data_IF_719079722508
#
_entry.id   IF_719079722508
#
_cell.length_a   1.000
_cell.length_b   1.000
_cell.length_c   1.000
_cell.angle_alpha   90.00
_cell.angle_beta   90.00
_cell.angle_gamma   90.00
#
_symmetry.space_group_name_H-M   'P 1'
#
loop_
_entity.id
_entity.type
_entity.pdbx_description
1 polymer ?
#
# COMPACT_ATOMS: atom_id res chain seq x y z
N UNK A 1 27.85 -19.93 17.25
CA UNK A 1 27.82 -20.58 15.65
C UNK A 1 27.91 -19.83 14.74
N UNK A 2 28.06 -19.88 13.27
CA UNK A 2 28.95 -18.81 12.53
C UNK A 2 27.39 -18.48 11.97
N UNK A 3 27.32 -17.63 11.25
CA UNK A 3 26.27 -16.64 10.52
C UNK A 3 26.37 -16.73 9.16
N UNK A 4 25.59 -17.08 8.39
CA UNK A 4 26.18 -16.65 6.53
C UNK A 4 25.50 -15.47 6.24
N UNK A 5 24.94 -14.76 7.16
CA UNK A 5 24.45 -13.51 7.15
C UNK A 5 24.05 -12.37 8.19
N UNK A 6 24.42 -11.53 8.56
CA UNK A 6 23.74 -10.90 9.56
C UNK A 6 22.34 -10.43 9.50
N UNK A 7 21.52 -9.94 8.18
CA UNK A 7 20.26 -9.78 8.41
C UNK A 7 19.56 -10.81 7.12
N UNK A 8 18.40 -11.53 7.16
CA UNK A 8 17.99 -12.28 6.28
C UNK A 8 16.13 -11.77 6.67
N UNK A 9 15.86 -11.02 4.76
CA UNK A 9 14.83 -10.50 4.64
C UNK A 9 14.31 -11.58 3.79
N UNK A 10 13.15 -11.92 4.12
CA UNK A 10 11.34 -12.79 2.92
C UNK A 10 10.69 -11.88 2.44
N UNK A 11 11.11 -11.92 1.33
CA UNK A 11 10.23 -11.18 -0.10
C UNK A 11 10.76 -9.74 -0.45
N UNK A 12 11.25 -9.66 -1.46
CA UNK A 12 12.13 -8.72 -2.56
C UNK A 12 11.16 -7.47 -2.86
N UNK A 13 9.95 -6.79 -2.56
CA UNK A 13 8.71 -6.20 -2.70
C UNK A 13 9.70 -5.11 -2.09
N UNK A 14 8.84 -4.07 -2.43
CA UNK A 14 9.57 -2.10 -1.97
C UNK A 14 9.77 -2.61 -0.28
N UNK A 15 9.37 -3.08 0.90
CA UNK A 15 9.67 -2.92 1.96
C UNK A 15 10.61 -3.47 2.15
N UNK A 16 10.87 -4.83 1.26
CA UNK A 16 12.50 -5.72 1.96
C UNK A 16 13.39 -5.32 1.20
N UNK A 17 13.44 -4.87 -0.36
CA UNK A 17 14.28 -3.85 -0.97
C UNK A 17 15.03 -2.35 -0.43
N UNK A 18 13.93 -1.75 0.83
CA UNK A 18 14.20 -0.58 0.96
C UNK A 18 14.63 -1.21 2.19
N UNK A 19 14.44 -1.54 2.91
CA UNK A 19 15.34 -2.38 4.04
C UNK A 19 16.44 -2.91 3.87
N UNK A 20 16.56 -3.96 2.77
CA UNK A 20 18.15 -4.51 2.36
C UNK A 20 19.16 -2.91 1.81
N UNK A 21 18.56 -2.51 0.93
CA UNK A 21 19.36 -1.07 0.40
C UNK A 21 19.84 -0.27 1.34
N UNK A 22 19.39 0.35 2.65
CA UNK A 22 19.62 1.10 3.95
C UNK A 22 20.82 0.01 4.62
N UNK A 23 20.00 -1.73 4.93
CA UNK A 23 21.41 -1.98 5.68
C UNK A 23 22.26 -2.42 5.13
N UNK A 24 22.43 -2.69 3.69
CA UNK A 24 23.61 -3.11 3.00
C UNK A 24 24.41 -1.78 2.83
N UNK A 25 24.13 -0.43 3.02
CA UNK A 25 24.86 0.49 3.24
C UNK A 25 25.19 0.91 4.35
N UNK A 26 24.59 0.43 5.46
CA UNK A 26 25.21 0.54 6.73
C UNK A 26 26.48 -0.66 7.26
N UNK A 27 26.75 -1.37 5.89
CA UNK A 27 28.01 -2.29 6.41
C UNK A 27 27.51 -3.45 6.86
N UNK A 28 25.65 -4.13 6.89
CA UNK A 28 25.71 -5.51 7.34
C UNK A 28 25.69 -6.73 6.49
N UNK A 29 25.88 -7.46 6.58
CA UNK A 29 25.63 -8.80 5.08
C UNK A 29 23.86 -9.03 5.03
N UNK A 30 23.50 -8.70 3.89
CA UNK A 30 22.03 -8.61 3.66
C UNK A 30 21.98 -9.72 2.85
N UNK A 31 20.97 -10.34 3.07
CA UNK A 31 20.41 -11.71 2.25
C UNK A 31 18.81 -11.90 1.98
N UNK A 32 18.44 -11.19 0.66
CA UNK A 32 17.04 -11.28 0.09
C UNK A 32 16.92 -13.21 0.17
N UNK A 33 15.34 -13.18 0.67
CA UNK A 33 14.74 -14.43 -0.63
C UNK A 33 13.74 -14.11 -0.88
N UNK A 34 13.49 -14.24 -2.21
CA UNK A 34 12.38 -14.13 -2.82
C UNK A 34 11.71 -15.24 -3.85
N UNK A 35 10.74 -15.58 -3.53
CA UNK A 35 10.31 -17.07 -4.23
C UNK A 35 9.41 -16.85 -5.94
N UNK A 36 9.53 -15.39 -6.47
CA UNK A 36 9.08 -15.60 -7.42
C UNK A 36 10.66 -14.71 -8.42
N UNK A 37 10.51 -14.98 -9.67
CA UNK A 37 11.60 -14.28 -10.16
C UNK A 37 11.00 -12.53 -11.02
N UNK A 38 11.84 -12.10 -10.78
CA UNK A 38 11.28 -10.41 -11.24
C UNK A 38 12.03 -10.74 -12.67
N UNK A 39 11.38 -9.47 -13.65
CA UNK A 39 10.16 -8.71 -12.91
C UNK A 39 8.91 -9.55 -12.80
N UNK A 40 7.94 -8.96 -11.65
CA UNK A 40 6.60 -10.13 -11.77
C UNK A 40 5.41 -9.11 -11.81
N UNK A 41 4.44 -9.56 -11.86
CA UNK A 41 3.19 -9.19 -11.86
C UNK A 41 2.72 -8.88 -10.41
N UNK A 42 2.21 -7.43 -10.07
CA UNK A 42 1.97 -7.26 -8.53
C UNK A 42 1.00 -5.55 -8.75
N UNK A 43 -0.06 -5.97 -7.82
CA UNK A 43 -1.11 -4.84 -7.93
C UNK A 43 -0.77 -3.49 -6.32
N UNK A 44 -0.83 -2.28 -7.24
CA UNK A 44 -0.45 -1.48 -6.21
C UNK A 44 -0.09 -0.14 -6.94
N UNK A 45 -0.57 0.39 -8.39
CA UNK A 45 0.07 0.80 -9.44
C UNK A 45 0.68 2.37 -8.78
N UNK A 46 -0.19 2.65 -8.36
CA UNK A 46 -0.64 4.39 -7.98
C UNK A 46 0.65 4.79 -6.43
N UNK A 47 1.61 5.54 -6.61
CA UNK A 47 2.10 5.77 -5.35
C UNK A 47 1.66 7.23 -4.95
N UNK A 48 2.22 7.62 -3.95
CA UNK A 48 2.13 9.31 -3.00
C UNK A 48 2.78 9.63 -2.79
N UNK A 49 3.20 11.15 -2.77
CA UNK A 49 4.02 11.95 -2.65
C UNK A 49 5.38 11.72 -1.75
N UNK A 50 5.16 10.92 -0.56
CA UNK A 50 5.93 11.16 0.47
C UNK A 50 6.69 9.83 0.10
N UNK A 51 6.59 8.69 -0.72
CA UNK A 51 7.16 8.36 -1.71
C UNK A 51 8.67 8.86 -1.84
N UNK A 52 8.57 9.94 -3.04
CA UNK A 52 9.99 10.69 -3.33
C UNK A 52 11.07 10.87 -2.37
N UNK A 53 10.41 11.38 -1.23
CA UNK A 53 12.00 11.50 -0.40
C UNK A 53 12.26 10.15 0.00
N UNK A 54 11.83 8.80 -0.15
CA UNK A 54 12.61 7.70 0.57
C UNK A 54 12.91 6.92 -0.67
N UNK A 55 12.55 7.13 -2.31
CA UNK A 55 13.19 7.18 -2.98
C UNK A 55 14.82 7.72 -3.34
N UNK A 56 14.48 9.13 -3.07
CA UNK A 56 16.02 9.87 -3.60
C UNK A 56 17.00 9.86 -1.91
N UNK A 57 16.59 9.04 -0.42
CA UNK A 57 17.35 8.48 0.20
C UNK A 57 17.89 7.44 0.11
N UNK A 58 17.38 6.51 -0.54
CA UNK A 58 18.02 5.49 -1.18
C UNK A 58 18.72 5.60 -2.78
N UNK A 59 18.65 6.83 -2.96
CA UNK A 59 19.70 7.42 -4.19
C UNK A 59 18.73 6.47 -5.61
N UNK A 60 17.48 6.11 -5.89
CA UNK A 60 17.48 5.49 -6.68
C UNK A 60 16.45 6.08 -7.67
N UNK A 61 15.92 7.67 -7.01
CA UNK A 61 15.13 8.63 -7.90
C UNK A 61 15.10 8.83 -9.13
N UNK A 62 16.34 9.07 -9.31
CA UNK A 62 16.74 9.41 -10.69
C UNK A 62 16.56 8.50 -11.93
N UNK A 63 17.06 6.73 -11.43
CA UNK A 63 16.75 5.71 -11.88
C UNK A 63 14.80 5.48 -12.45
N UNK A 64 14.23 6.07 -11.70
CA UNK A 64 12.79 5.83 -11.82
C UNK A 64 12.53 7.06 -12.15
N UNK A 65 12.99 8.09 -12.37
CA UNK A 65 12.72 9.02 -13.26
C UNK A 65 12.92 8.89 -14.69
N UNK A 66 14.01 8.33 -15.07
CA UNK A 66 14.62 7.83 -16.37
C UNK A 66 13.85 6.55 -17.10
N UNK A 67 13.33 6.02 -16.21
CA UNK A 67 12.47 4.54 -16.43
C UNK A 67 11.46 5.03 -17.53
N UNK A 68 10.47 6.00 -17.03
CA UNK A 68 9.50 6.76 -18.00
C UNK A 68 7.78 6.33 -17.50
N UNK A 69 8.07 6.45 -16.03
CA UNK A 69 6.54 6.23 -15.25
C UNK A 69 6.17 7.08 -15.68
N UNK A 70 4.35 7.04 -15.15
CA UNK A 70 3.75 8.41 -16.03
C UNK A 70 3.58 9.80 -14.53
N UNK A 71 3.61 10.78 -14.70
CA UNK A 71 3.77 11.15 -13.40
C UNK A 71 2.15 11.64 -12.63
N UNK A 72 2.01 11.80 -11.58
CA UNK A 72 0.72 12.10 -11.33
C UNK A 72 0.90 12.97 -10.21
N UNK A 73 0.06 13.80 -10.14
CA UNK A 73 0.08 15.51 -9.63
C UNK A 73 -1.53 15.16 -8.57
N UNK A 74 -2.22 14.43 -8.93
CA UNK A 74 -3.66 14.18 -7.78
C UNK A 74 -4.02 12.76 -7.87
N UNK A 75 -5.20 13.14 -7.26
CA UNK A 75 -6.43 12.20 -7.17
C UNK A 75 -7.98 12.68 -7.29
N UNK A 76 -8.92 12.20 -8.18
CA UNK A 76 -9.96 12.98 -8.30
C UNK A 76 -10.83 11.55 -8.06
N UNK A 77 -12.10 11.95 -7.47
CA UNK A 77 -13.08 10.91 -6.87
C UNK A 77 -14.46 11.29 -7.36
N UNK A 78 -14.74 10.79 -7.98
CA UNK A 78 -16.33 11.03 -8.77
C UNK A 78 -17.26 10.21 -7.83
N UNK A 79 -18.74 10.63 -7.16
CA UNK A 79 -19.32 10.06 -6.50
C UNK A 79 -20.83 10.00 -7.18
N UNK A 80 -21.16 8.47 -8.14
CA UNK A 80 -22.33 8.72 -8.97
C UNK A 80 -23.82 8.98 -8.26
N UNK A 81 -23.98 8.76 -7.27
CA UNK A 81 -25.05 8.68 -6.37
C UNK A 81 -25.30 10.34 -5.91
N UNK A 82 -24.16 11.22 -5.34
CA UNK A 82 -24.20 12.35 -5.51
C UNK A 82 -23.89 13.40 -6.67
N UNK A 83 -23.38 12.69 -7.78
CA UNK A 83 -22.91 13.38 -8.73
C UNK A 83 -22.18 14.73 -8.22
N UNK A 84 -21.15 14.19 -7.84
CA UNK A 84 -20.35 15.08 -7.35
C UNK A 84 -18.89 15.03 -7.36
N UNK A 85 -17.95 15.70 -8.10
CA UNK A 85 -16.31 15.29 -8.55
C UNK A 85 -15.90 15.91 -7.48
N UNK A 86 -14.96 15.38 -6.56
CA UNK A 86 -13.81 16.35 -5.85
C UNK A 86 -12.01 15.58 -6.16
N UNK A 87 -11.49 17.05 -6.22
CA UNK A 87 -10.40 16.84 -6.38
C UNK A 87 -8.93 16.73 -5.93
N UNK A 88 -8.03 16.10 -5.59
CA UNK A 88 -7.00 15.98 -4.65
C UNK A 88 -5.92 16.55 -5.23
N UNK A 89 -5.35 18.23 -5.55
CA UNK A 89 -4.23 18.34 -6.07
C UNK A 89 -2.55 18.28 -5.32
N UNK A 90 -1.71 17.54 -5.40
CA UNK A 90 -0.57 17.77 -4.43
C UNK A 90 -0.07 19.04 -5.27
N UNK A 91 0.22 20.46 -4.29
CA UNK A 91 0.34 21.75 -4.35
C UNK A 91 1.88 22.04 -4.50
N UNK A 92 2.25 22.66 -5.18
CA UNK A 92 3.50 23.28 -5.40
C UNK A 92 3.95 23.79 -3.61
N UNK A 93 5.17 24.03 -3.46
CA UNK A 93 5.34 24.55 -2.36
C UNK A 93 4.84 24.21 -0.92
N UNK A 94 3.96 23.63 -1.09
CA UNK A 94 4.24 22.61 0.53
C UNK A 94 5.37 21.89 0.84
N UNK A 95 5.31 21.06 2.12
CA UNK A 95 6.42 20.62 2.89
C UNK A 95 6.29 19.22 2.29
N UNK A 96 5.82 18.74 1.59
CA UNK A 96 5.80 17.39 1.04
C UNK A 96 6.08 17.51 -0.84
N UNK A 97 6.42 16.46 -1.66
CA UNK A 97 6.80 16.59 -3.49
C UNK A 97 5.35 16.97 -3.49
N UNK A 98 5.26 17.70 -4.91
CA UNK A 98 4.34 17.93 -5.08
C UNK A 98 3.65 16.80 -6.77
N UNK A 99 4.43 15.81 -6.57
CA UNK A 99 4.00 14.92 -7.61
C UNK A 99 4.62 13.74 -7.21
N UNK A 100 3.99 12.51 -7.74
CA UNK A 100 4.35 11.12 -7.75
C UNK A 100 4.58 10.21 -8.91
N UNK A 101 4.39 8.69 -9.13
CA UNK A 101 3.92 8.52 -10.55
C UNK A 101 3.50 7.26 -10.25
N UNK A 102 2.66 7.15 -11.61
CA UNK A 102 1.40 5.70 -11.06
C UNK A 102 2.93 4.74 -12.44
N UNK A 103 3.23 3.41 -11.51
CA UNK A 103 3.63 2.47 -12.00
C UNK A 103 3.53 1.25 -12.62
N UNK A 104 4.06 0.96 -13.44
CA UNK A 104 4.12 -0.48 -13.35
C UNK A 104 4.83 -1.31 -12.59
N UNK A 105 3.94 -2.18 -11.45
CA UNK A 105 4.61 -2.97 -10.36
C UNK A 105 5.91 -3.50 -10.60
N UNK A 106 5.56 -4.55 -11.52
CA UNK A 106 6.92 -5.51 -12.32
C UNK A 106 8.42 -4.99 -12.71
N UNK A 107 8.29 -2.95 -13.13
CA UNK A 107 9.17 -2.68 -13.63
C UNK A 107 9.85 -1.93 -12.34
N UNK A 108 9.04 -1.48 -11.56
CA UNK A 108 9.28 -0.31 -10.37
C UNK A 108 9.96 -1.14 -9.37
N UNK A 109 9.39 -2.70 -9.19
CA UNK A 109 9.84 -3.18 -7.84
C UNK A 109 11.02 -4.24 -8.16
N UNK A 110 11.80 -4.60 -9.87
CA UNK A 110 12.53 -4.77 -10.35
C UNK A 110 13.52 -3.71 -9.93
N UNK A 111 13.22 -2.33 -10.31
CA UNK A 111 14.69 -1.54 -10.13
C UNK A 111 14.72 -1.37 -8.77
N UNK A 112 13.64 -1.48 -7.74
CA UNK A 112 14.48 -1.61 -6.29
C UNK A 112 15.25 -2.92 -5.76
N UNK A 113 14.51 -3.55 -6.36
CA UNK A 113 15.69 -5.04 -6.31
C UNK A 113 16.61 -4.93 -6.85
N UNK A 114 16.95 -4.23 -7.89
CA UNK A 114 17.93 -4.18 -8.56
C UNK A 114 19.16 -3.61 -7.79
N UNK A 115 18.75 -2.19 -7.70
CA UNK A 115 19.40 -1.58 -6.75
C UNK A 115 20.38 -1.83 -5.40
N UNK A 116 19.14 -2.67 -4.46
CA UNK A 116 19.52 -3.13 -3.60
C UNK A 116 20.71 -4.44 -3.65
N UNK A 117 20.99 -5.09 -5.00
CA UNK A 117 21.88 -5.32 -5.44
C UNK A 117 22.92 -4.81 -5.43
N UNK A 118 22.54 -3.75 -6.11
CA UNK A 118 24.16 -2.90 -6.62
C UNK A 118 24.92 -1.90 -5.19
N UNK A 119 23.95 -2.26 -4.33
CA UNK A 119 24.49 -1.11 -3.09
C UNK A 119 24.60 -2.66 -1.73
N UNK A 120 25.19 -4.02 -2.43
CA UNK A 120 25.50 -5.47 -1.71
C UNK A 120 24.64 -5.98 -0.86
N UNK A 121 23.55 -6.08 -1.32
CA UNK A 121 22.48 -7.55 -0.62
C UNK A 121 22.82 -8.16 -1.82
N UNK A 122 22.38 -8.99 -1.20
CA UNK A 122 22.44 -10.44 -1.60
C UNK A 122 21.15 -10.82 -1.91
N UNK A 123 20.74 -11.52 -3.10
CA UNK A 123 19.29 -12.14 -3.78
C UNK A 123 19.37 -13.29 -3.80
N UNK A 124 18.77 -14.21 -3.43
CA UNK A 124 18.26 -15.33 -3.89
C UNK A 124 16.33 -15.59 -4.33
N UNK A 125 16.36 -16.15 -5.82
CA UNK A 125 15.49 -15.67 -6.67
C UNK A 125 15.47 -16.86 -7.40
N UNK A 126 14.36 -17.91 -8.03
CA UNK A 126 13.24 -18.36 -6.88
C UNK A 126 14.02 -18.77 -6.08
N UNK A 127 13.57 -18.56 -4.41
CA UNK A 127 13.41 -19.30 -3.47
C UNK A 127 12.48 -18.65 -2.65
N UNK A 128 12.08 -20.02 -1.98
CA UNK A 128 10.99 -19.99 -0.95
C UNK A 128 11.35 -19.97 0.69
N UNK A 129 11.19 -19.38 1.40
CA UNK A 129 11.45 -19.96 2.97
C UNK A 129 10.11 -20.84 3.41
N UNK A 130 10.54 -22.22 4.03
CA UNK A 130 9.64 -22.69 3.89
C UNK A 130 9.45 -23.08 5.65
N UNK A 131 10.47 -22.95 6.58
CA UNK A 131 10.42 -22.91 8.41
C UNK A 131 11.61 -21.86 8.58
N UNK A 132 11.04 -21.23 9.53
CA UNK A 132 11.97 -20.38 10.70
C UNK A 132 11.89 -21.49 11.73
N UNK A 133 13.00 -21.13 12.82
CA UNK A 133 13.68 -21.70 14.55
C UNK A 133 14.50 -20.33 14.80
N UNK A 134 13.61 -19.97 15.50
CA UNK A 134 14.54 -18.82 16.60
C UNK A 134 15.48 -19.23 17.81
N UNK A 135 16.56 -19.16 17.50
CA UNK A 135 16.89 -19.25 19.37
C UNK A 135 17.91 -17.77 20.02
N UNK A 136 18.68 -18.16 20.88
CA UNK A 136 19.34 -17.20 21.44
C UNK A 136 20.42 -16.16 20.68
N UNK A 137 21.02 -17.09 19.81
CA UNK A 137 22.14 -16.42 18.88
C UNK A 137 21.20 -15.57 17.50
N UNK A 138 20.12 -16.20 17.30
CA UNK A 138 19.92 -16.34 15.88
C UNK A 138 18.35 -16.67 15.05
N UNK A 139 18.24 -17.06 14.03
CA UNK A 139 17.50 -17.27 13.14
C UNK A 139 17.77 -18.00 12.18
N UNK A 140 17.37 -19.65 12.10
CA UNK A 140 17.78 -20.57 10.90
C UNK A 140 16.72 -20.42 10.57
N UNK A 141 16.98 -20.10 9.03
CA UNK A 141 15.91 -20.21 7.72
C UNK A 141 16.13 -21.61 6.94
N UNK A 142 15.48 -22.79 6.57
CA UNK A 142 15.12 -23.48 5.85
C UNK A 142 14.48 -22.66 4.47
N UNK A 143 15.10 -23.21 3.50
CA UNK A 143 14.86 -22.56 2.02
C UNK A 143 15.02 -23.59 1.21
N UNK A 144 13.23 -23.77 0.57
CA UNK A 144 13.35 -24.56 -0.88
C UNK A 144 14.22 -23.21 -2.32
N UNK A 145 14.68 -24.32 -3.30
CA UNK A 145 14.97 -23.16 -4.86
C UNK A 145 14.84 -24.46 -5.50
N UNK A 146 15.16 -23.69 -6.94
CA UNK A 146 15.60 -24.87 -8.02
C UNK A 146 16.67 -25.68 -7.97
N UNK A 147 17.20 -25.80 -7.15
CA UNK A 147 18.80 -27.16 -6.83
C UNK A 147 18.30 -27.82 -5.49
N UNK A 148 17.29 -27.47 -4.67
CA UNK A 148 16.82 -28.45 -3.94
C UNK A 148 16.97 -27.79 -2.56
N UNK A 149 16.45 -28.36 -0.98
CA UNK A 149 16.33 -27.96 0.25
C UNK A 149 17.82 -27.57 1.02
N UNK A 150 18.01 -26.03 1.30
CA UNK A 150 19.10 -25.58 1.98
C UNK A 150 18.62 -24.67 3.24
N UNK A 151 19.88 -24.42 4.16
CA UNK A 151 20.04 -24.00 5.22
C UNK A 151 20.50 -22.60 5.11
N UNK A 152 20.02 -21.70 5.64
CA UNK A 152 20.71 -20.68 5.93
C UNK A 152 20.43 -19.93 7.37
N UNK A 153 21.38 -19.42 7.74
CA UNK A 153 21.55 -18.88 9.23
C UNK A 153 21.54 -17.12 9.61
N UNK A 154 20.91 -16.10 10.07
CA UNK A 154 20.98 -15.11 10.53
C UNK A 154 21.11 -14.55 11.46
N UNK A 155 21.53 -13.72 11.72
CA UNK A 155 21.15 -12.87 13.30
C UNK A 155 20.19 -12.32 13.42
N UNK A 156 19.22 -11.70 12.61
CA UNK A 156 18.20 -11.27 12.51
C UNK A 156 17.53 -11.52 11.23
N UNK A 157 15.87 -11.51 11.65
CA UNK A 157 15.07 -11.12 10.59
C UNK A 157 13.95 -10.28 10.30
N UNK A 158 14.01 -9.53 8.52
CA UNK A 158 12.67 -9.17 8.19
C UNK A 158 11.88 -9.71 7.46
N UNK A 159 10.73 -10.01 8.21
CA UNK A 159 9.46 -10.14 7.23
C UNK A 159 8.84 -9.41 6.80
N UNK A 160 9.05 -9.59 4.87
CA UNK A 160 8.44 -8.24 4.11
C UNK A 160 7.91 -9.44 3.26
N UNK A 161 7.33 -10.67 3.40
CA UNK A 161 6.90 -11.12 2.51
C UNK A 161 5.57 -10.69 1.78
N UNK A 162 4.81 -9.46 2.58
CA UNK A 162 3.57 -8.98 1.79
C UNK A 162 2.61 -9.81 2.67
N UNK A 163 1.59 -10.09 1.64
CA UNK A 163 0.08 -10.37 1.86
C UNK A 163 0.27 -11.35 2.36
N UNK A 164 1.46 -12.26 2.53
CA UNK A 164 1.30 -13.56 3.04
C UNK A 164 1.54 -13.55 4.76
N UNK A 165 2.41 -12.25 5.36
CA UNK A 165 2.46 -12.19 6.79
C UNK A 165 2.95 -13.73 7.17
N UNK A 166 4.25 -13.38 6.24
CA UNK A 166 4.75 -14.71 6.23
C UNK A 166 5.05 -15.52 8.15
N UNK A 167 5.30 -14.93 8.86
CA UNK A 167 5.38 -15.23 10.31
C UNK A 167 4.09 -15.58 11.19
N UNK A 168 3.12 -14.40 10.97
CA UNK A 168 1.68 -14.27 11.72
C UNK A 168 1.15 -15.09 11.13
N UNK A 169 1.52 -15.95 9.91
CA UNK A 169 0.03 -16.75 9.10
C UNK A 169 0.93 -18.05 9.30
N UNK A 170 2.04 -18.54 9.98
CA UNK A 170 1.84 -19.81 10.33
C UNK A 170 1.79 -19.49 11.93
N UNK A 171 2.18 -18.54 12.75
CA UNK A 171 1.36 -18.51 14.17
C UNK A 171 -0.06 -18.06 14.67
N UNK A 172 -0.57 -18.22 13.42
CA UNK A 172 -2.52 -17.59 14.14
C UNK A 172 -2.61 -16.27 14.25
N UNK A 173 -1.54 -15.11 13.84
CA UNK A 173 -1.72 -13.85 14.23
C UNK A 173 -2.29 -12.90 13.56
N UNK A 174 -2.99 -13.64 12.77
CA UNK A 174 -3.12 -12.44 11.39
C UNK A 174 -5.12 -12.44 11.65
N UNK A 175 -4.97 -11.17 12.04
CA UNK A 175 -6.03 -11.46 12.46
C UNK A 175 -7.38 -10.30 11.28
N UNK A 176 -8.31 -10.70 10.76
CA UNK A 176 -8.83 -9.81 9.91
C UNK A 176 -9.79 -8.35 10.42
N UNK A 177 -10.05 -7.40 9.60
CA UNK A 177 -10.32 -6.10 9.98
C UNK A 177 -12.27 -6.24 9.87
N UNK A 178 -13.11 -6.23 10.71
CA UNK A 178 -14.29 -6.10 10.81
C UNK A 178 -14.42 -4.83 9.73
N UNK A 179 -15.69 -5.55 8.97
CA UNK A 179 -16.70 -4.60 8.28
C UNK A 179 -15.49 -4.39 6.93
N UNK A 180 -14.76 -5.23 6.70
CA UNK A 180 -13.39 -4.49 5.19
C UNK A 180 -13.52 -5.86 4.26
N UNK A 181 -14.50 -6.62 4.76
CA UNK A 181 -14.80 -7.71 3.49
C UNK A 181 -14.85 -7.21 2.04
N UNK A 182 -13.42 -7.38 1.82
CA UNK A 182 -13.63 -6.74 0.17
C UNK A 182 -13.05 -7.18 -0.52
N UNK A 183 -13.26 -7.76 -2.25
CA UNK A 183 -12.87 -8.41 -3.16
C UNK A 183 -12.39 -7.80 -4.59
N UNK A 184 -11.41 -7.45 -4.94
CA UNK A 184 -11.19 -6.26 -6.27
C UNK A 184 -10.88 -7.57 -7.31
N UNK A 185 -11.52 -6.87 -8.82
CA UNK A 185 -11.49 -7.89 -9.69
C UNK A 185 -10.80 -6.61 -10.58
N UNK A 186 -9.62 -6.95 -11.55
CA UNK A 186 -9.24 -5.94 -11.92
C UNK A 186 -8.20 -6.72 -13.45
N UNK A 187 -8.06 -5.62 -14.59
CA UNK A 187 -7.40 -6.08 -15.66
C UNK A 187 -6.47 -4.61 -16.07
N UNK A 188 -5.61 -4.73 -17.08
CA UNK A 188 -4.95 -3.38 -17.70
C UNK A 188 -5.77 -3.19 -18.75
N UNK A 189 -6.20 -2.11 -19.84
CA UNK A 189 -6.86 -1.82 -20.62
C UNK A 189 -6.28 -0.73 -21.78
N UNK A 190 -6.00 -1.08 -22.79
CA UNK A 190 -4.72 -0.11 -24.02
C UNK A 190 -6.72 0.67 -24.49
N UNK A 191 -5.93 1.63 -25.23
CA UNK A 191 -6.78 2.86 -25.65
C UNK A 191 -8.17 3.02 -24.89
N UNK A 192 -8.17 3.17 -23.31
CA UNK A 192 -8.96 3.66 -22.53
C UNK A 192 -8.79 5.26 -22.32
N UNK A 193 -9.50 6.14 -22.11
CA UNK A 193 -10.04 7.38 -21.83
C UNK A 193 -8.76 8.28 -21.06
N UNK A 194 -8.22 9.27 -22.03
CA UNK A 194 -6.93 9.96 -21.16
C UNK A 194 -7.54 11.42 -20.91
N UNK A 195 -7.08 12.26 -20.36
CA UNK A 195 -7.14 13.47 -20.04
C UNK A 195 -5.53 14.14 -20.02
N UNK A 196 -5.94 15.41 -20.74
CA UNK A 196 -4.79 16.03 -21.28
C UNK A 196 -3.99 16.64 -20.05
N UNK A 197 -2.81 17.01 -20.47
CA UNK A 197 -1.74 17.64 -19.70
C UNK A 197 -1.36 17.05 -18.14
N UNK A 198 -1.54 17.35 -17.10
CA UNK A 198 -0.77 17.70 -15.92
C UNK A 198 -2.48 16.39 -14.87
N UNK A 199 -3.27 16.04 -15.63
CA UNK A 199 -4.68 15.60 -15.39
C UNK A 199 -3.93 13.85 -15.59
N UNK A 200 -3.68 14.05 -16.95
CA UNK A 200 -3.27 12.38 -17.93
C UNK A 200 -3.00 11.24 -16.16
N UNK A 201 -2.30 11.55 -15.62
CA UNK A 201 -2.13 10.04 -14.48
C UNK A 201 -2.46 10.59 -13.43
N UNK A 202 -3.04 11.30 -13.18
CA UNK A 202 -4.25 11.44 -11.94
C UNK A 202 -4.91 10.49 -11.62
N UNK A 203 -4.81 9.03 -10.80
CA UNK A 203 -5.75 8.37 -10.41
C UNK A 203 -7.25 8.98 -10.75
N UNK A 204 -8.28 7.87 -11.04
CA UNK A 204 -9.32 8.35 -10.46
C UNK A 204 -10.36 6.98 -10.10
N UNK A 205 -11.51 7.23 -8.71
CA UNK A 205 -11.92 6.82 -8.12
C UNK A 205 -13.75 6.72 -8.27
N UNK A 206 -14.00 5.96 -9.03
CA UNK A 206 -15.80 5.94 -8.96
C UNK A 206 -16.21 5.46 -8.16
N UNK A 207 -17.22 5.80 -7.38
CA UNK A 207 -17.66 5.63 -6.56
C UNK A 207 -19.72 5.26 -6.91
N UNK A 208 -19.75 4.17 -7.07
CA UNK A 208 -20.96 3.80 -7.22
C UNK A 208 -21.76 3.10 -6.08
N UNK A 209 -23.40 2.46 -6.33
CA UNK A 209 -23.91 2.06 -5.36
C UNK A 209 -23.35 0.29 -4.68
N UNK A 210 -22.67 0.16 -5.96
CA UNK A 210 -22.80 -1.24 -4.95
C UNK A 210 -21.16 -1.45 -5.51
N UNK A 211 -20.11 -0.54 -4.77
CA UNK A 211 -18.73 -0.20 -4.69
C UNK A 211 -18.09 0.92 -5.19
N UNK A 212 -16.57 0.91 -5.76
CA UNK A 212 -15.61 1.56 -6.14
C UNK A 212 -15.10 1.11 -7.63
N UNK A 213 -14.89 1.77 -8.45
CA UNK A 213 -13.84 1.28 -9.08
C UNK A 213 -12.70 2.24 -8.66
N UNK A 214 -11.65 1.81 -8.92
CA UNK A 214 -10.40 2.83 -9.84
C UNK A 214 -9.88 2.45 -10.91
N UNK A 215 -9.55 3.57 -11.55
CA UNK A 215 -8.71 3.81 -12.98
C UNK A 215 -7.66 4.37 -12.91
N UNK A 216 -6.22 3.72 -13.31
CA UNK A 216 -4.98 4.51 -13.02
C UNK A 216 -4.29 4.33 -14.06
N UNK A 217 -3.96 5.49 -15.23
CA UNK A 217 -3.33 5.77 -16.37
C UNK A 217 -1.84 5.32 -15.72
N UNK A 218 -1.51 3.99 -16.93
CA UNK A 218 -0.29 4.08 -16.73
C UNK A 218 0.73 4.95 -18.11
N UNK A 219 1.86 4.20 -17.78
CA UNK A 219 2.70 4.52 -19.14
C UNK A 219 1.98 3.86 -20.67
N UNK A 220 2.56 3.77 -21.47
CA UNK A 220 2.45 3.23 -23.27
C UNK A 220 1.12 2.88 -23.21
N UNK A 221 0.27 3.85 -22.76
CA UNK A 221 -0.89 3.90 -23.90
C UNK A 221 -1.57 2.79 -22.85
N UNK A 222 -1.83 2.38 -21.02
CA UNK A 222 -2.09 1.14 -20.44
C UNK A 222 -2.91 1.74 -19.65
N UNK A 223 -3.70 1.45 -18.95
CA UNK A 223 -4.56 2.10 -17.98
C UNK A 223 -5.21 0.52 -16.68
N UNK A 224 -4.84 0.51 -15.87
CA UNK A 224 -5.39 -0.53 -14.98
C UNK A 224 -6.73 0.06 -14.30
N UNK A 225 -7.17 -1.23 -14.45
CA UNK A 225 -8.80 -0.40 -14.06
C UNK A 225 -9.39 -1.68 -13.14
N UNK A 226 -9.80 -1.49 -11.79
CA UNK A 226 -10.40 -2.59 -11.19
C UNK A 226 -11.56 -2.28 -10.19
N UNK A 227 -12.31 -2.73 -10.13
CA UNK A 227 -13.72 -2.78 -9.37
C UNK A 227 -13.48 -3.58 -7.87
N UNK A 228 -14.03 -2.56 -6.28
CA UNK A 228 -14.28 -3.35 -5.39
C UNK A 228 -15.07 -3.43 -5.07
N UNK A 229 -15.30 -4.80 -4.70
CA UNK A 229 -16.74 -5.19 -3.71
C UNK A 229 -17.11 -5.59 -2.63
N UNK A 230 -18.49 -6.01 -1.93
CA UNK A 230 -18.12 -6.91 -0.55
C UNK A 230 -17.87 -7.83 -0.86
N UNK A 231 -17.30 -9.06 -0.64
CA UNK A 231 -17.26 -10.18 -0.28
C UNK A 231 -18.36 -11.19 -0.30
N UNK A 232 -19.33 -10.55 0.17
CA UNK A 232 -20.84 -11.42 -0.29
C UNK A 232 -21.14 -11.19 -1.90
N UNK A 233 -21.11 -10.18 -2.56
CA UNK A 233 -21.21 -9.69 -3.77
C UNK A 233 -20.72 -10.24 -4.63
N UNK A 234 -19.56 -10.71 -4.69
CA UNK A 234 -18.79 -11.22 -5.54
C UNK A 234 -18.96 -12.79 -5.01
N UNK A 235 -19.18 -13.62 -3.73
CA UNK A 235 -19.98 -14.58 -3.39
C UNK A 235 -21.29 -15.13 -4.28
N UNK A 236 -22.43 -14.09 -4.16
CA UNK A 236 -23.58 -14.36 -4.27
C UNK A 236 -23.55 -14.60 -6.38
N UNK A 237 -22.97 -14.23 -6.72
CA UNK A 237 -22.68 -13.98 -8.21
C UNK A 237 -22.80 -14.60 -8.83
N UNK A 238 -23.11 -14.82 -10.04
CA UNK A 238 -23.71 -15.82 -11.34
C UNK A 238 -22.50 -15.50 -12.25
N UNK A 239 -21.94 -16.59 -12.89
CA UNK A 239 -20.59 -16.40 -14.07
C UNK A 239 -19.46 -16.30 -13.14
N UNK A 240 -18.49 -16.02 -14.28
CA UNK A 240 -17.13 -15.40 -14.30
C UNK A 240 -16.75 -14.43 -12.76
N UNK A 241 -15.84 -14.00 -12.40
CA UNK A 241 -15.01 -12.92 -11.89
C UNK A 241 -15.10 -11.83 -13.44
N UNK A 242 -15.12 -12.25 -14.60
CA UNK A 242 -15.10 -11.47 -15.62
C UNK A 242 -16.38 -11.06 -16.27
N UNK A 243 -17.19 -11.75 -16.44
CA UNK A 243 -18.58 -11.33 -16.45
C UNK A 243 -19.12 -10.75 -15.08
N UNK A 244 -18.90 -10.78 -13.91
CA UNK A 244 -19.54 -9.65 -12.74
C UNK A 244 -18.22 -8.11 -13.27
N UNK A 245 -17.18 -8.20 -13.65
CA UNK A 245 -16.35 -7.16 -13.92
C UNK A 245 -17.09 -6.18 -14.76
N UNK A 246 -17.61 -7.09 -15.45
CA UNK A 246 -18.19 -6.36 -16.84
C UNK A 246 -20.08 -5.89 -16.75
N UNK A 247 -20.53 -6.65 -15.85
CA UNK A 247 -21.82 -6.19 -15.31
C UNK A 247 -21.51 -4.89 -14.21
N UNK A 248 -20.16 -4.93 -13.70
CA UNK A 248 -20.64 -3.30 -12.51
C UNK A 248 -20.18 -2.18 -13.59
N UNK A 249 -18.94 -2.41 -15.13
CA UNK A 249 -18.95 -1.66 -15.58
C UNK A 249 -19.73 -1.21 -15.98
N UNK A 250 -21.14 -1.72 -16.58
CA UNK A 250 -22.67 -1.07 -16.98
C UNK A 250 -23.07 -0.78 -16.22
N UNK A 251 -23.05 -0.60 -14.91
CA UNK A 251 -23.46 0.41 -13.81
C UNK A 251 -22.80 1.29 -13.07
N UNK A 252 -21.62 1.61 -13.47
CA UNK A 252 -21.29 3.02 -13.64
C UNK A 252 -20.44 3.41 -14.67
N UNK A 253 -21.41 4.18 -14.75
CA UNK A 253 -21.72 5.62 -16.08
C UNK A 253 -20.21 5.89 -16.47
N UNK A 254 -19.83 6.27 -15.55
CA UNK A 254 -18.23 7.41 -16.38
C UNK A 254 -17.32 6.32 -16.53
N UNK A 255 -17.20 4.89 -15.60
CA UNK A 255 -16.26 3.73 -15.97
C UNK A 255 -16.69 3.10 -17.44
N UNK A 256 -18.05 2.80 -17.54
CA UNK A 256 -18.17 2.45 -18.88
C UNK A 256 -18.10 3.24 -20.32
N UNK A 257 -18.20 4.42 -20.00
CA UNK A 257 -18.27 5.90 -21.34
C UNK A 257 -16.29 5.67 -21.15
N UNK A 258 -15.68 5.66 -19.93
CA UNK A 258 -14.12 6.08 -19.85
C UNK A 258 -13.81 4.51 -20.96
N UNK A 259 -14.20 3.57 -20.79
CA UNK A 259 -13.94 2.18 -20.87
C UNK A 259 -14.04 2.18 -22.76
N UNK A 260 -14.94 3.02 -23.54
CA UNK A 260 -15.72 3.26 -24.79
C UNK A 260 -14.49 2.69 -25.79
N UNK A 261 -14.87 1.80 -26.42
CA UNK A 261 -13.57 0.99 -27.57
C UNK A 261 -11.89 0.96 -26.91
N UNK A 262 -11.84 0.76 -25.34
CA UNK A 262 -10.84 0.30 -24.75
C UNK A 262 -11.07 -1.53 -25.02
N UNK A 263 -9.67 -1.72 -25.03
CA UNK A 263 -9.39 -3.55 -25.27
C UNK A 263 -8.92 -3.71 -23.95
N UNK A 264 -8.81 -4.50 -23.31
CA UNK A 264 -8.59 -5.58 -22.51
C UNK A 264 -6.79 -5.95 -23.15
N UNK A 265 -5.78 -6.30 -22.06
CA UNK A 265 -4.27 -6.64 -22.56
C UNK A 265 -3.74 -8.05 -20.95
N UNK A 266 -4.55 -7.98 -20.20
CA UNK A 266 -4.05 -8.62 -19.28
C UNK A 266 -5.40 -9.55 -18.76
N UNK A 267 -5.03 -10.90 -18.45
CA UNK A 267 -6.25 -11.54 -17.34
C UNK A 267 -6.74 -10.81 -16.81
N UNK A 268 -7.89 -11.48 -16.32
CA UNK A 268 -8.87 -10.91 -15.14
C UNK A 268 -8.30 -11.18 -14.08
N UNK A 269 -7.83 -10.68 -13.32
CA UNK A 269 -7.26 -10.82 -11.69
C UNK A 269 -8.17 -10.27 -10.69
N UNK A 270 -7.98 -11.14 -9.83
CA UNK A 270 -8.52 -11.24 -8.58
C UNK A 270 -8.00 -11.39 -7.26
N UNK A 271 -8.13 -10.18 -6.45
CA UNK A 271 -7.88 -10.09 -5.27
C UNK A 271 -8.68 -10.01 -3.91
N UNK A 272 -8.99 -11.03 -3.07
CA UNK A 272 -10.10 -11.33 -2.10
C UNK A 272 -9.43 -11.14 -0.55
N UNK A 273 -9.86 -10.62 0.90
CA UNK A 273 -9.37 -10.29 2.09
C UNK A 273 -8.02 -9.88 1.77
N UNK A 274 -8.38 -8.89 1.93
CA UNK A 274 -6.68 -7.93 1.60
C UNK A 274 -6.81 -6.80 3.07
N UNK A 275 -8.26 -7.04 3.98
CA UNK A 275 -7.84 -6.02 5.20
C UNK A 275 -7.65 -7.38 6.54
N UNK A 276 -6.40 -7.06 7.04
CA UNK A 276 -6.45 -7.25 8.32
C UNK A 276 -5.32 -6.71 8.82
N UNK A 277 -4.74 -6.94 10.19
CA UNK A 277 -3.68 -6.82 11.22
C UNK A 277 -3.01 -7.97 11.62
N UNK A 278 -1.24 -7.54 12.26
CA UNK A 278 -0.87 -8.65 12.43
C UNK A 278 -0.69 -8.07 13.94
N UNK A 279 -0.13 -8.70 15.16
CA UNK A 279 0.18 -8.49 16.36
C UNK A 279 0.84 -9.91 16.38
N UNK A 280 2.63 -9.86 17.43
CA UNK A 280 3.15 -8.63 17.07
C UNK A 280 4.00 -8.34 15.62
N UNK A 281 4.35 -7.31 15.66
CA UNK A 281 5.19 -7.00 14.55
C UNK A 281 6.49 -6.33 14.54
N UNK A 282 6.61 -7.00 15.94
CA UNK A 282 7.86 -7.17 16.32
C UNK A 282 8.20 -7.88 17.18
N UNK A 283 9.76 -9.10 17.43
CA UNK A 283 10.18 -9.52 18.56
C UNK A 283 11.39 -9.78 18.65
N UNK A 284 11.89 -11.06 19.60
CA UNK A 284 13.22 -11.13 19.94
C UNK A 284 13.47 -11.43 18.03
N UNK A 285 14.85 -10.41 17.56
CA UNK A 285 15.14 -10.73 16.44
C UNK A 285 14.42 -11.12 15.42
N UNK A 286 13.07 -10.78 15.29
CA UNK A 286 12.93 -10.09 13.76
C UNK A 286 11.81 -8.84 14.38
N UNK A 287 11.32 -8.06 13.13
CA UNK A 287 10.66 -6.99 12.58
C UNK A 287 9.53 -7.52 11.34
N UNK A 288 8.66 -7.25 11.12
CA UNK A 288 7.72 -7.35 9.89
C UNK A 288 7.72 -5.42 9.18
N UNK A 289 7.17 -5.64 8.12
CA UNK A 289 7.46 -4.13 7.53
C UNK A 289 5.99 -4.58 6.07
N UNK A 290 5.83 -3.62 5.77
CA UNK A 290 4.51 -3.14 5.02
C UNK A 290 3.57 -4.32 5.03
N UNK A 291 2.92 -4.80 4.14
CA UNK A 291 1.97 -5.75 4.42
C UNK A 291 1.78 -6.81 5.58
N UNK A 292 3.24 -6.92 5.59
CA UNK A 292 3.18 -8.38 6.50
C UNK A 292 2.97 -8.03 7.98
N UNK A 293 3.20 -6.00 8.12
CA UNK A 293 2.33 -6.11 9.20
C UNK A 293 0.73 -5.52 9.03
N UNK A 294 0.55 -5.47 8.06
CA UNK A 294 -1.07 -5.02 8.06
C UNK A 294 -1.58 -4.59 6.83
N UNK A 295 -2.77 -5.02 6.18
CA UNK A 295 -3.17 -4.36 4.72
C UNK A 295 -4.60 -3.81 5.13
N UNK A 296 -5.03 -2.38 5.01
CA UNK A 296 -5.93 -1.66 5.45
C UNK A 296 -7.00 -1.87 3.91
N UNK A 297 -6.93 -1.08 2.63
CA UNK A 297 -7.88 -1.12 1.51
C UNK A 297 -6.89 -0.31 0.76
N UNK A 298 -7.05 -0.56 -0.30
CA UNK A 298 -6.22 0.52 -1.70
C UNK A 298 -6.92 1.70 -2.15
N UNK A 299 -8.09 2.18 -1.35
CA UNK A 299 -8.77 3.32 -2.01
C UNK A 299 -7.97 4.47 -1.43
N UNK A 300 -6.80 4.94 -0.92
CA UNK A 300 -5.64 5.63 -0.76
C UNK A 300 -4.53 5.63 -1.45
N UNK A 301 -4.27 4.43 -1.91
CA UNK A 301 -2.82 4.40 -2.82
C UNK A 301 -1.79 4.43 -1.28
N UNK A 302 -2.08 3.96 -0.01
CA UNK A 302 -0.99 3.93 0.62
C UNK A 302 0.26 2.48 0.62
N UNK A 303 -0.13 1.65 0.29
CA UNK A 303 0.04 0.22 0.59
C UNK A 303 2.09 0.41 -0.14
N UNK A 304 2.40 0.38 -0.89
CA UNK A 304 3.41 0.63 -1.10
C UNK A 304 4.38 1.92 -0.27
N UNK A 305 3.74 2.82 -0.14
CA UNK A 305 4.54 3.65 0.90
C UNK A 305 4.33 3.68 2.09
N UNK A 306 3.64 2.87 2.56
CA UNK A 306 3.78 2.01 4.17
C UNK A 306 4.60 1.03 4.05
N UNK A 307 5.25 0.28 3.03
CA UNK A 307 6.36 -1.25 2.63
C UNK A 307 7.57 -0.01 2.77
N UNK A 308 7.76 1.12 1.98
CA UNK A 308 9.20 1.53 2.01
C UNK A 308 9.02 2.54 3.03
N UNK A 309 8.03 3.22 3.72
CA UNK A 309 8.62 3.71 5.07
C UNK A 309 8.55 3.01 6.36
N UNK A 310 8.08 2.10 6.22
CA UNK A 310 7.93 0.68 7.54
C UNK A 310 9.50 -0.12 7.25
N UNK A 311 10.00 -0.19 6.12
CA UNK A 311 11.34 -0.79 5.86
C UNK A 311 12.42 0.56 6.25
N UNK A 312 12.41 1.56 5.66
CA UNK A 312 12.79 2.69 6.11
C UNK A 312 13.65 2.70 8.04
N UNK A 313 12.51 2.72 8.45
CA UNK A 313 12.17 2.84 9.85
C UNK A 313 12.75 1.83 10.82
N UNK A 314 12.51 0.19 9.42
CA UNK A 314 13.01 -1.00 10.34
C UNK A 314 14.55 -0.94 10.31
N UNK A 315 15.17 -0.46 8.67
CA UNK A 315 16.67 -0.35 8.95
C UNK A 315 17.37 0.57 9.72
N UNK A 316 16.75 1.94 10.45
CA UNK A 316 17.17 2.49 11.33
C UNK A 316 17.07 1.87 12.58
N UNK A 317 16.13 0.85 13.38
CA UNK A 317 16.35 0.19 14.60
C UNK A 317 17.13 -0.94 14.38
N UNK A 318 17.26 -1.39 13.40
CA UNK A 318 18.35 -2.81 13.20
C UNK A 318 19.64 -2.12 12.92
N UNK A 319 20.09 -1.05 12.21
CA UNK A 319 21.02 -0.82 12.77
C UNK A 319 22.17 -0.63 13.79
N UNK A 320 20.99 0.27 14.56
CA UNK A 320 21.28 0.66 16.11
C UNK A 320 21.33 -0.65 17.00
N UNK A 321 19.88 -1.78 16.64
CA UNK A 321 20.65 -3.09 17.34
C UNK A 321 21.72 -4.00 17.23
N UNK A 322 22.94 -3.76 16.04
CA UNK A 322 23.64 -4.12 15.78
C UNK A 322 24.97 -3.58 15.89
N UNK A 323 24.87 -2.13 16.20
CA UNK A 323 25.66 -1.04 17.13
C UNK A 323 25.81 -1.56 18.44
N UNK A 324 24.81 -1.80 18.91
CA UNK A 324 24.57 -2.35 20.29
C UNK A 324 24.40 -3.58 20.61
N UNK A 325 24.62 -4.75 20.18
CA UNK A 325 24.38 -5.64 19.66
C UNK A 325 23.03 -6.23 20.74
N UNK A 326 22.22 -5.63 20.64
CA UNK A 326 20.84 -6.46 21.34
C UNK A 326 19.35 -5.78 20.89
N UNK A 327 19.08 -7.13 20.76
CA UNK A 327 18.02 -8.03 19.95
C UNK A 327 16.57 -8.27 20.34
N UNK A 328 16.20 -7.65 21.55
CA UNK A 328 15.10 -8.76 22.15
C UNK A 328 13.86 -7.58 22.25
N UNK A 329 12.86 -8.02 21.81
CA UNK A 329 11.82 -7.52 21.75
C UNK A 329 11.48 -6.44 22.33
N UNK A 330 12.04 -6.13 23.34
CA UNK A 330 11.42 -4.52 23.85
C UNK A 330 12.82 -3.61 23.18
N UNK A 331 13.64 -3.77 22.62
CA UNK A 331 14.34 -2.89 22.26
C UNK A 331 13.44 -1.87 20.61
N UNK A 332 12.72 -3.20 20.14
CA UNK A 332 12.15 -2.98 18.63
C UNK A 332 10.39 -2.08 19.10
N UNK A 333 10.16 -2.08 20.60
CA UNK A 333 8.89 -1.13 21.01
C UNK A 333 8.59 -0.03 20.53
N UNK A 334 9.76 0.70 19.62
CA UNK A 334 9.68 2.43 19.90
C UNK A 334 9.12 2.08 18.02
N UNK A 335 9.75 1.08 17.34
CA UNK A 335 9.54 0.94 15.99
C UNK A 335 7.76 0.81 16.34
N UNK A 336 7.21 -0.25 16.55
CA UNK A 336 5.84 -1.03 16.71
C UNK A 336 4.99 0.38 16.98
N UNK A 337 5.08 1.24 18.26
CA UNK A 337 4.79 2.15 18.27
C UNK A 337 4.79 3.27 17.13
N UNK A 338 5.71 3.38 16.35
CA UNK A 338 5.79 5.16 15.39
C UNK A 338 4.92 4.14 14.17
N UNK A 339 4.92 3.15 13.87
CA UNK A 339 4.69 2.15 12.64
C UNK A 339 2.88 2.27 13.39
N UNK A 340 2.58 1.99 14.16
CA UNK A 340 0.80 2.04 14.89
C UNK A 340 0.54 3.75 14.57
N UNK A 341 1.17 4.43 15.22
CA UNK A 341 0.87 5.93 15.07
C UNK A 341 0.70 6.17 13.71
N UNK A 342 1.53 5.70 12.99
CA UNK A 342 1.66 6.42 11.42
C UNK A 342 0.13 5.96 10.38
N UNK A 343 -0.11 5.01 10.62
CA UNK A 343 -0.90 4.03 10.06
C UNK A 343 -2.24 4.53 10.30
N UNK A 344 -2.51 5.08 12.18
CA UNK A 344 -3.57 5.23 12.18
C UNK A 344 -4.63 6.12 11.73
N UNK A 345 -4.05 7.51 11.00
CA UNK A 345 -5.33 8.55 10.41
C UNK A 345 -5.47 7.58 8.63
N UNK A 346 -4.52 7.12 8.30
CA UNK A 346 -4.82 6.70 7.00
C UNK A 346 -6.06 5.03 7.33
N UNK A 347 -5.64 4.56 8.06
CA UNK A 347 -7.37 3.58 9.08
C UNK A 347 -8.29 4.18 8.96
N UNK A 348 -8.38 5.31 10.08
CA UNK A 348 -9.27 6.43 10.00
C UNK A 348 -10.12 6.95 8.76
N UNK A 349 -9.40 7.52 8.51
CA UNK A 349 -10.22 7.52 6.27
C UNK A 349 -10.55 6.35 6.08
N UNK A 350 -10.08 5.31 6.01
CA UNK A 350 -10.22 4.32 5.15
C UNK A 350 -11.88 3.80 5.51
N UNK A 351 -11.88 3.53 6.95
CA UNK A 351 -12.86 2.99 7.89
C UNK A 351 -14.30 3.75 7.76
N UNK A 352 -13.95 5.34 7.26
CA UNK A 352 -15.35 5.82 7.30
C UNK A 352 -15.29 6.38 5.93
N UNK A 353 -14.69 6.09 4.73
CA UNK A 353 -15.01 6.39 3.53
C UNK A 353 -16.25 5.43 3.18
N UNK A 354 -16.60 4.41 3.33
CA UNK A 354 -17.47 3.41 3.49
C UNK A 354 -18.96 4.23 4.33
N UNK A 355 -18.96 5.27 4.61
CA UNK A 355 -19.88 6.31 5.35
C UNK A 355 -20.51 6.72 4.74
N UNK A 356 -21.74 6.86 4.33
CA UNK A 356 -22.35 7.76 3.61
C UNK A 356 -21.89 9.28 3.70
N UNK A 357 -22.44 9.82 5.07
CA UNK A 357 -22.02 11.04 5.57
C UNK A 357 -20.77 11.37 6.03
N UNK A 358 -19.57 10.89 5.52
CA UNK A 358 -18.28 11.01 5.50
C UNK A 358 -18.49 11.70 4.24
N UNK A 359 -18.71 10.60 3.04
CA UNK A 359 -18.37 11.02 1.75
C UNK A 359 -19.39 12.40 1.19
N UNK A 360 -20.09 12.54 1.73
CA UNK A 360 -20.94 13.57 1.36
C UNK A 360 -20.01 15.29 1.27
N UNK A 361 -19.22 14.93 2.92
CA UNK A 361 -18.75 15.93 3.58
C UNK A 361 -17.36 16.11 2.44
N UNK A 362 -16.47 14.75 2.07
CA UNK A 362 -15.70 14.70 1.37
C UNK A 362 -15.54 14.67 0.00
N UNK A 363 -16.64 14.56 -0.58
CA UNK A 363 -17.05 14.84 -1.87
C UNK A 363 -17.37 16.72 -2.15
N UNK A 364 -17.17 17.33 -0.98
CA UNK A 364 -17.68 18.79 -0.83
C UNK A 364 -16.51 19.36 -0.07
N UNK A 365 -15.23 19.47 -1.25
CA UNK A 365 -14.15 19.93 -0.11
C UNK A 365 -14.33 21.70 -0.25
N UNK A 366 -14.67 21.86 0.61
CA UNK A 366 -14.38 23.69 1.49
C UNK A 366 -13.34 23.62 1.92
N UNK A 367 -12.40 24.79 1.58
CA UNK A 367 -11.05 25.37 1.95
C UNK A 367 -11.62 26.05 3.78
N UNK A 368 -12.22 25.62 4.57
CA UNK A 368 -12.39 25.96 5.99
C UNK A 368 -11.22 25.06 6.66
N UNK A 369 -10.96 26.28 7.24
CA UNK A 369 -10.16 25.83 8.17
C UNK A 369 -8.93 25.08 8.14
N UNK A 370 -8.14 24.94 6.95
CA UNK A 370 -7.29 24.10 6.00
C UNK A 370 -7.53 22.87 6.00
N UNK A 371 -9.22 22.44 5.98
CA UNK A 371 -9.91 21.09 5.42
C UNK A 371 -8.90 20.20 4.41
N UNK A 372 -9.07 20.87 3.16
CA UNK A 372 -8.56 20.60 2.07
C UNK A 372 -6.74 20.22 1.76
N UNK A 373 -6.42 21.44 2.43
CA UNK A 373 -5.26 21.16 2.63
C UNK A 373 -4.30 19.77 3.84
N UNK A 374 -5.09 19.63 4.47
CA UNK A 374 -5.33 18.80 5.72
C UNK A 374 -5.03 17.15 5.22
N UNK A 375 -6.35 17.00 4.12
CA UNK A 375 -6.69 15.79 3.89
C UNK A 375 -5.62 15.36 2.60
N UNK A 376 -5.59 16.38 1.48
CA UNK A 376 -4.30 16.28 0.99
C UNK A 376 -2.89 16.00 1.52
N UNK A 377 -2.66 16.13 2.62
CA UNK A 377 -1.39 15.92 3.31
C UNK A 377 -1.60 14.40 4.15
N UNK A 378 -2.47 13.91 4.37
CA UNK A 378 -2.84 12.79 4.81
C UNK A 378 -2.92 11.88 3.03
N UNK A 379 -3.14 11.96 2.58
CA UNK A 379 -3.48 11.26 1.14
C UNK A 379 -2.17 11.43 0.43
N UNK A 380 -1.48 12.52 0.71
CA UNK A 380 -0.10 12.42 -0.38
C UNK A 380 1.14 11.55 1.11
N UNK A 381 0.92 10.84 2.22
CA UNK A 381 1.54 10.42 2.51
C UNK A 381 1.75 10.93 4.14
N UNK A 382 1.76 11.98 4.35
CA UNK A 382 2.56 12.81 5.42
C UNK A 382 1.73 12.20 7.01
N UNK A 383 1.16 11.12 6.83
CA UNK A 383 1.02 10.60 8.52
C UNK A 383 1.75 9.94 8.91
N UNK A 384 3.27 9.78 8.47
CA UNK A 384 4.47 9.04 9.04
C UNK A 384 5.30 10.35 9.39
N UNK A 385 5.11 11.47 8.88
CA UNK A 385 5.85 12.38 9.67
C UNK A 385 5.22 13.12 10.74
N UNK A 386 5.85 14.27 10.94
CA UNK A 386 5.32 14.71 12.56
C UNK A 386 4.59 15.87 12.21
N UNK A 387 2.71 15.72 12.01
CA UNK A 387 1.77 16.43 11.47
C UNK A 387 1.81 17.49 12.28
N UNK A 388 1.82 18.55 11.95
CA UNK A 388 1.88 20.07 12.56
C UNK A 388 0.54 20.07 13.32
N UNK A 389 0.11 20.96 14.57
CA UNK A 389 -0.81 20.92 15.31
C UNK A 389 -2.10 21.50 14.64
N UNK A 390 -1.74 22.56 13.85
CA UNK A 390 -2.71 23.37 13.18
C UNK A 390 -3.53 21.93 11.89
N UNK A 391 -3.03 21.11 11.67
CA UNK A 391 -3.54 19.97 11.12
C UNK A 391 -4.23 19.05 11.67
N UNK A 392 -3.04 18.56 12.72
CA UNK A 392 -4.22 17.16 13.44
C UNK A 392 -5.52 18.50 14.37
N UNK A 393 -5.27 19.25 14.19
CA UNK A 393 -6.69 20.21 14.87
C UNK A 393 -7.46 20.11 13.81
N UNK A 394 -7.58 20.81 12.38
CA UNK A 394 -8.32 20.69 11.51
C UNK A 394 -8.55 19.05 10.87
N UNK A 395 -8.02 18.13 11.16
CA UNK A 395 -8.28 16.43 11.31
C UNK A 395 -9.65 16.21 12.38
N UNK A 396 -9.56 16.69 13.03
CA UNK A 396 -10.19 16.15 14.61
C UNK A 396 -11.33 16.95 14.04
N UNK A 397 -11.25 18.12 13.83
CA UNK A 397 -12.79 19.08 13.38
C UNK A 397 -13.09 18.13 12.27
N UNK A 398 -12.76 18.11 11.16
CA UNK A 398 -12.99 17.11 10.08
C UNK A 398 -13.99 15.90 10.24
N UNK A 399 -13.62 15.19 11.68
CA UNK A 399 -14.37 14.08 11.97
C UNK A 399 -15.24 14.44 12.86
N UNK A 400 -14.97 15.48 13.85
CA UNK A 400 -16.28 15.97 14.66
C UNK A 400 -17.24 16.50 13.65
N UNK A 401 -17.57 16.95 12.65
CA UNK A 401 -18.03 17.44 11.40
C UNK A 401 -18.76 16.58 10.98
N UNK A 402 -18.27 15.44 10.49
CA UNK A 402 -18.64 13.92 10.50
C UNK A 402 -19.60 13.38 11.43
N UNK A 403 -19.54 13.07 12.46
CA UNK A 403 -20.17 12.72 13.89
C UNK A 403 -21.39 13.82 14.24
N UNK A 404 -21.13 15.14 14.07
CA UNK A 404 -22.26 15.80 13.94
C UNK A 404 -23.14 15.41 13.40
N UNK A 405 -22.97 15.60 11.37
CA UNK A 405 -23.99 15.32 10.42
C UNK A 405 -24.50 13.61 10.32
N UNK A 406 -23.74 13.12 11.26
CA UNK A 406 -24.41 11.70 11.74
C UNK A 406 -25.47 12.20 12.50
N UNK A 407 -25.37 12.09 13.76
CA UNK A 407 -26.37 12.71 14.70
C UNK A 407 -27.59 13.38 14.53
N UNK A 408 -27.31 14.79 13.50
CA UNK A 408 -28.48 15.35 13.28
C UNK A 408 -29.51 14.75 12.17
N UNK A 409 -28.55 13.84 10.98
CA UNK A 409 -29.73 12.67 10.24
C UNK A 409 -30.54 11.75 10.75
N UNK A 410 -29.75 11.13 11.56
CA UNK A 410 -30.42 9.81 12.96
C UNK A 410 -31.76 10.78 13.37
N UNK A 411 -31.61 12.12 13.83
CA UNK A 411 -32.58 12.55 14.70
C UNK A 411 -33.61 13.04 13.04
N UNK A 412 -33.51 13.18 12.06
CA UNK A 412 -34.51 13.49 11.31
C UNK A 412 -35.11 12.13 10.09
N UNK A 413 -34.80 10.98 11.34
CA UNK A 413 -35.49 9.66 10.54
C UNK A 413 -34.51 9.44 9.37
N UNK A 414 -33.77 9.61 8.86
CA UNK A 414 -33.18 9.32 7.56
C UNK A 414 -32.42 8.27 7.84
N UNK A 415 -32.55 6.91 7.39
CA UNK A 415 -31.86 5.91 7.51
C UNK A 415 -29.93 6.26 7.39
N UNK A 416 -29.51 5.38 8.52
CA UNK A 416 -28.03 5.05 8.35
C UNK A 416 -27.78 4.27 6.61
N UNK A 417 -27.58 4.86 6.08
CA UNK A 417 -27.03 4.17 4.70
C UNK A 417 -25.25 4.27 4.82
N UNK A 418 -25.10 3.13 5.14
CA UNK A 418 -23.96 2.44 5.16
C UNK A 418 -23.69 2.48 3.40
N UNK A 419 -22.91 2.62 3.03
CA UNK A 419 -22.73 2.16 1.51
C UNK A 419 -22.28 0.06 2.13
N UNK A 420 -24.02 -0.41 1.65
CA UNK A 420 -23.39 -1.81 1.92
C UNK A 420 -22.57 -2.50 0.65
N UNK A 421 -21.30 -1.97 0.22
CA UNK A 421 -20.73 -2.68 -0.15
C UNK A 421 -19.34 -3.21 -0.03
#
# INVERSE_FOLDING_TARGET
MTHDTDVLIVGGGPGGSTTATLLARGGLDVTVVEREVFPRFKVGESLVPNCMPILARLGVLDKIKAHGFLDKFGVTFHDQELEREATFTFREGRPWPHFTFDVHRAEFDQVLLDHAVSEGARVLQPATVEKLVFDADGVTARLSDGDGERTLRARFLVDASGRDAFLASRQGRREPMPGLGKVAIFAYFQGAKRWPGREEGNVRIYIYPEGWFWYIPLARDETSVGCVLHARTVREREGSPEDLFRAMVERCDRVRENLEGARQVTPMYTAANFSYAVEPIAGDRFLCVGDAVAFVDPIFSAGVFLAMASGEMAAEEILGAFRTNRFAAGRFAGYARRLKRGMRPFTRFITQFYDRQFLEIFMNPRDTFGLVDTVTFILAGGAFRRIPLKKRLSLELFFAIVRINRRIRRRQGRAESRLEY
#
